data_IF_712937634203
#
_entry.id   IF_712937634203
#
_cell.length_a   1.000
_cell.length_b   1.000
_cell.length_c   1.000
_cell.angle_alpha   90.00
_cell.angle_beta   90.00
_cell.angle_gamma   90.00
#
_symmetry.space_group_name_H-M   'P 1'
#
loop_
_entity.id
_entity.type
_entity.pdbx_description
1 polymer ?
#
# COMPACT_ATOMS: atom_id res chain seq x y z
N UNK A 1 -14.71 26.06 -26.29
CA UNK A 1 -14.33 24.61 -24.98
C UNK A 1 -12.96 24.76 -24.12
N UNK A 2 -13.02 25.55 -23.01
CA UNK A 2 -11.66 25.72 -21.85
C UNK A 2 -11.46 24.49 -21.93
N UNK A 3 -10.03 24.00 -22.55
CA UNK A 3 -8.74 22.92 -22.24
C UNK A 3 -9.02 22.93 -20.97
N UNK A 4 -9.60 22.35 -19.93
CA UNK A 4 -9.13 22.13 -18.57
C UNK A 4 -7.69 21.49 -18.70
N UNK A 5 -6.59 23.05 -18.23
CA UNK A 5 -5.18 23.01 -18.37
C UNK A 5 -5.08 21.64 -16.62
N UNK A 6 -5.04 20.29 -16.67
CA UNK A 6 -4.56 19.92 -15.45
C UNK A 6 -3.03 20.22 -14.89
N UNK A 7 -2.97 20.11 -13.84
CA UNK A 7 -1.97 20.59 -13.27
C UNK A 7 -0.62 19.42 -13.54
N UNK A 8 0.60 19.58 -13.59
CA UNK A 8 1.75 18.26 -13.48
C UNK A 8 1.35 17.56 -12.16
N UNK A 9 1.07 16.28 -12.61
CA UNK A 9 0.59 15.29 -11.70
C UNK A 9 1.54 13.87 -11.85
N UNK A 10 2.17 13.78 -10.41
CA UNK A 10 3.06 13.01 -10.44
C UNK A 10 2.74 11.94 -9.11
N UNK A 11 2.70 10.59 -9.41
CA UNK A 11 2.46 9.49 -8.64
C UNK A 11 3.70 8.99 -8.38
N UNK A 12 4.37 9.24 -7.05
CA UNK A 12 5.25 8.47 -6.57
C UNK A 12 5.49 7.22 -5.77
N UNK A 13 5.58 6.22 -6.78
CA UNK A 13 5.12 4.81 -6.44
C UNK A 13 5.66 4.03 -7.64
N UNK A 14 5.98 2.82 -7.19
CA UNK A 14 6.38 1.59 -8.39
C UNK A 14 5.42 0.69 -8.52
N UNK A 15 4.12 0.81 -7.32
CA UNK A 15 2.99 -0.06 -7.30
C UNK A 15 2.26 -0.21 -8.86
N UNK A 16 1.85 -1.58 -9.64
CA UNK A 16 1.42 -1.51 -10.93
C UNK A 16 -0.07 -0.83 -10.23
N UNK A 17 -0.66 -1.88 -8.93
CA UNK A 17 -1.76 -1.27 -8.56
C UNK A 17 -2.31 0.06 -8.20
N UNK A 18 -1.77 0.71 -7.80
CA UNK A 18 -1.42 2.21 -7.54
C UNK A 18 -2.07 2.50 -8.81
N UNK A 19 -0.75 2.47 -9.81
CA UNK A 19 -1.12 2.94 -10.88
C UNK A 19 -2.39 2.56 -11.83
N UNK A 20 -3.01 1.66 -11.83
CA UNK A 20 -4.53 1.13 -12.07
C UNK A 20 -5.34 1.70 -11.14
N UNK A 21 -5.50 2.13 -10.27
CA UNK A 21 -6.74 2.68 -9.60
C UNK A 21 -6.21 4.01 -10.24
N UNK A 22 -5.51 5.14 -10.17
CA UNK A 22 -5.00 6.33 -10.29
C UNK A 22 -5.57 6.53 -11.81
N UNK A 23 -5.13 5.44 -12.97
CA UNK A 23 -5.62 5.60 -14.31
C UNK A 23 -6.98 5.52 -14.28
N UNK A 24 -8.20 5.41 -13.18
CA UNK A 24 -9.47 5.33 -13.56
C UNK A 24 -9.97 6.78 -13.27
N UNK A 25 -9.36 7.42 -12.44
CA UNK A 25 -9.70 8.89 -12.71
C UNK A 25 -9.58 9.60 -14.04
N UNK A 26 -9.16 9.16 -14.75
CA UNK A 26 -8.65 9.49 -16.65
C UNK A 26 -8.30 11.14 -16.13
N UNK A 27 -7.08 11.20 -15.21
CA UNK A 27 -6.63 12.43 -15.55
C UNK A 27 -4.68 11.87 -15.71
N UNK A 28 -4.07 13.07 -16.70
CA UNK A 28 -2.79 12.56 -17.28
C UNK A 28 -1.93 12.42 -16.01
N UNK A 29 -1.42 11.49 -15.89
CA UNK A 29 -0.28 11.73 -14.92
C UNK A 29 0.96 10.68 -15.03
N UNK A 30 2.17 10.96 -14.54
CA UNK A 30 3.68 9.91 -14.65
C UNK A 30 3.63 9.38 -13.41
N UNK A 31 4.62 8.37 -13.45
CA UNK A 31 5.45 7.49 -12.09
C UNK A 31 6.60 8.17 -11.97
N UNK A 32 7.05 8.29 -10.54
CA UNK A 32 8.23 8.27 -10.53
C UNK A 32 8.21 7.74 -9.50
N UNK A 33 9.65 6.98 -9.50
CA UNK A 33 10.23 5.46 -8.51
C UNK A 33 10.49 6.88 -6.75
N UNK A 34 9.85 6.67 -5.48
CA UNK A 34 10.40 7.50 -4.36
C UNK A 34 11.47 6.88 -3.81
N UNK A 35 12.45 6.95 -3.41
CA UNK A 35 13.74 6.66 -2.92
C UNK A 35 13.60 7.05 -1.23
N UNK A 36 13.06 6.59 -0.50
CA UNK A 36 12.91 6.57 1.13
C UNK A 36 12.87 5.48 1.67
N UNK A 37 13.18 5.47 2.79
CA UNK A 37 13.44 4.36 3.95
C UNK A 37 12.16 3.97 4.28
N UNK A 38 11.84 2.61 3.84
CA UNK A 38 10.57 2.50 4.68
C UNK A 38 10.38 1.50 6.26
N UNK A 39 11.92 1.45 6.76
CA UNK A 39 11.96 1.25 7.74
C UNK A 39 11.13 1.68 9.18
N UNK A 40 10.36 0.86 9.90
CA UNK A 40 9.30 1.40 10.78
C UNK A 40 10.16 2.00 12.02
N UNK A 41 9.99 3.03 12.84
CA UNK A 41 10.05 3.30 13.93
C UNK A 41 10.32 2.51 15.04
N UNK A 42 11.13 2.60 15.77
CA UNK A 42 10.82 1.88 17.20
C UNK A 42 9.07 2.28 18.32
N UNK A 43 8.24 0.84 18.67
CA UNK A 43 7.11 1.12 18.75
C UNK A 43 6.35 1.96 17.88
N UNK A 44 6.57 2.38 16.71
CA UNK A 44 5.56 3.11 15.53
C UNK A 44 4.27 2.23 15.24
N UNK A 45 2.91 2.97 15.40
CA UNK A 45 1.66 2.16 15.29
C UNK A 45 1.75 2.03 13.72
N UNK A 46 1.47 0.79 13.63
CA UNK A 46 1.00 0.51 11.94
C UNK A 46 0.17 1.55 10.88
N UNK A 47 -0.90 2.46 11.67
CA UNK A 47 -1.54 3.37 10.92
C UNK A 47 -0.77 4.52 11.23
N UNK A 48 0.57 5.03 12.03
CA UNK A 48 1.21 5.80 11.89
C UNK A 48 2.44 5.82 10.44
N UNK A 49 2.98 4.60 10.94
CA UNK A 49 3.66 4.17 9.55
C UNK A 49 3.17 4.44 8.44
N UNK A 50 2.20 3.96 8.28
CA UNK A 50 1.41 4.02 6.63
C UNK A 50 1.07 5.61 6.34
N UNK A 51 0.54 6.12 7.69
CA UNK A 51 0.77 8.09 7.01
C UNK A 51 2.25 8.73 6.88
N UNK A 52 3.31 8.21 7.94
CA UNK A 52 4.39 8.89 7.25
C UNK A 52 5.10 8.32 6.32
N UNK A 53 5.00 6.86 5.72
CA UNK A 53 5.27 6.59 4.38
C UNK A 53 5.16 7.01 3.48
N UNK A 54 3.41 7.56 3.44
CA UNK A 54 2.90 8.16 2.37
C UNK A 54 3.10 9.71 1.97
N UNK A 55 3.50 10.61 3.67
CA UNK A 55 3.75 11.68 3.30
C UNK A 55 5.36 11.52 2.87
N UNK A 56 6.54 10.69 3.30
CA UNK A 56 7.83 10.49 2.77
C UNK A 56 7.88 10.25 1.23
N UNK A 57 7.07 9.59 0.47
CA UNK A 57 7.13 9.38 -0.20
C UNK A 57 6.77 10.35 -1.59
N UNK A 58 5.56 10.94 -0.96
CA UNK A 58 5.05 12.86 -1.53
C UNK A 58 6.60 13.11 -1.64
N UNK A 59 7.39 13.85 -0.68
CA UNK A 59 7.79 14.85 -0.83
C UNK A 59 9.58 14.44 -1.14
N UNK A 60 9.73 13.30 -1.23
CA UNK A 60 11.01 12.92 -1.97
C UNK A 60 10.67 13.11 -3.16
N UNK A 61 9.60 12.52 -3.80
CA UNK A 61 9.39 13.20 -5.62
C UNK A 61 9.37 15.04 -5.66
N UNK A 62 8.38 15.39 -4.49
CA UNK A 62 8.25 16.78 -4.36
C UNK A 62 9.35 17.78 -4.50
N UNK A 63 10.36 16.94 -3.65
CA UNK A 63 11.39 18.02 -3.42
C UNK A 63 12.49 18.24 -5.16
N UNK A 64 12.23 17.10 -5.94
CA UNK A 64 12.83 17.17 -7.44
C UNK A 64 11.81 18.17 -8.44
N UNK A 65 10.51 18.14 -7.82
CA UNK A 65 9.18 18.65 -8.72
C UNK A 65 8.54 19.60 -8.19
N UNK A 66 9.14 21.11 -7.47
CA UNK A 66 8.13 21.55 -6.84
C UNK A 66 6.42 21.99 -7.37
N UNK A 67 6.71 21.98 -8.60
CA UNK A 67 5.13 22.97 -9.32
C UNK A 67 4.50 21.74 -9.11
N UNK A 68 4.62 20.39 -9.32
CA UNK A 68 4.13 19.75 -9.45
C UNK A 68 3.10 19.28 -8.36
N UNK A 69 1.76 18.34 -8.49
CA UNK A 69 1.31 17.87 -7.49
C UNK A 69 1.62 16.49 -7.53
N UNK A 70 2.32 16.15 -6.56
CA UNK A 70 2.71 14.67 -5.88
C UNK A 70 2.01 14.01 -4.97
N UNK A 71 1.29 12.80 -5.26
CA UNK A 71 0.88 11.70 -4.65
C UNK A 71 1.69 10.68 -4.11
N UNK A 72 1.17 10.53 -3.17
CA UNK A 72 2.42 9.77 -2.56
C UNK A 72 1.35 8.58 -1.55
N UNK A 73 1.81 7.34 -1.66
CA UNK A 73 0.70 6.31 -0.84
C UNK A 73 1.79 4.89 -0.08
N UNK A 74 0.96 4.61 0.86
CA UNK A 74 1.46 3.17 2.01
C UNK A 74 0.28 2.86 1.88
N UNK A 75 0.61 1.16 2.26
CA UNK A 75 -0.39 -0.10 2.79
C UNK A 75 0.52 -0.27 3.74
N UNK A 76 -0.76 -0.32 5.11
CA UNK A 76 0.71 -1.76 5.91
C UNK A 76 -0.64 -1.85 6.85
N UNK A 77 -0.31 -3.66 7.20
CA UNK A 77 -1.14 -4.63 7.68
C UNK A 77 -0.96 -4.25 9.12
N UNK A 78 -1.87 -4.57 9.67
CA UNK A 78 -1.93 -4.30 11.29
C UNK A 78 -2.30 -5.97 12.10
N UNK A 79 -1.65 -6.22 12.13
CA UNK A 79 -1.69 -7.83 13.34
C UNK A 79 -2.15 -7.26 14.46
N UNK A 80 -2.94 -6.73 15.65
CA UNK A 80 -3.00 -6.89 16.93
C UNK A 80 -1.69 -5.70 17.08
N UNK A 81 -1.70 -4.58 16.07
CA UNK A 81 -0.85 -3.49 16.38
C UNK A 81 0.15 -4.03 16.00
N UNK A 82 0.63 -5.25 15.59
CA UNK A 82 1.95 -5.25 14.44
C UNK A 82 1.77 -5.11 13.40
N UNK A 83 2.67 -4.22 12.78
CA UNK A 83 2.78 -4.04 10.94
C UNK A 83 3.68 -5.48 10.61
N UNK A 84 2.58 -5.88 9.62
CA UNK A 84 3.06 -7.23 8.69
C UNK A 84 3.62 -6.34 7.23
N UNK A 85 4.85 -6.49 6.94
CA UNK A 85 5.24 -5.89 5.63
C UNK A 85 5.25 -7.02 4.70
N UNK A 86 5.85 -6.83 3.41
CA UNK A 86 5.96 -7.20 2.82
C UNK A 86 6.85 -8.78 2.93
N UNK A 87 6.59 -9.60 2.08
CA UNK A 87 6.88 -10.99 2.75
C UNK A 87 8.10 -11.20 1.94
N UNK A 88 8.50 -10.83 0.58
CA UNK A 88 9.58 -11.14 0.01
C UNK A 88 9.82 -12.45 -0.62
N UNK A 89 9.46 -13.45 0.36
CA UNK A 89 9.54 -14.41 0.16
C UNK A 89 9.14 -15.42 0.78
N UNK A 90 9.18 -16.60 0.00
CA UNK A 90 7.39 -17.69 0.22
C UNK A 90 7.65 -18.43 1.64
N UNK A 91 8.75 -18.72 2.29
CA UNK A 91 8.52 -19.35 3.44
C UNK A 91 7.80 -18.02 4.46
N UNK A 92 8.21 -16.40 4.45
CA UNK A 92 7.84 -15.83 4.91
C UNK A 92 6.05 -15.83 5.09
N UNK A 93 5.96 -15.58 3.24
CA UNK A 93 4.28 -15.40 3.06
C UNK A 93 3.44 -16.38 3.88
N UNK A 94 3.97 -17.69 3.60
CA UNK A 94 3.61 -18.64 4.38
C UNK A 94 3.13 -18.39 6.29
N UNK A 95 4.16 -18.07 6.43
CA UNK A 95 4.55 -18.10 8.17
C UNK A 95 3.53 -17.14 8.43
N UNK A 96 3.11 -15.51 7.75
CA UNK A 96 2.60 -14.37 7.71
C UNK A 96 0.90 -14.77 7.75
N UNK A 97 0.40 -15.62 6.51
CA UNK A 97 -0.63 -15.89 6.21
C UNK A 97 -0.85 -17.08 7.36
N UNK A 98 -0.52 -17.72 8.18
CA UNK A 98 -0.69 -18.52 8.97
C UNK A 98 -1.05 -17.65 10.18
N UNK A 99 -0.42 -16.79 10.51
CA UNK A 99 -0.67 -16.07 11.99
C UNK A 99 -2.01 -15.04 11.40
N UNK A 100 -2.02 -15.03 10.21
CA UNK A 100 -3.38 -14.03 10.45
C UNK A 100 -4.69 -15.34 10.34
N UNK A 101 -4.48 -16.60 10.49
CA UNK A 101 -5.18 -17.20 9.80
C UNK A 101 -6.78 -17.43 10.94
N UNK A 102 -7.78 -17.03 10.65
CA UNK A 102 -9.03 -16.97 11.82
C UNK A 102 -8.78 -15.65 12.37
N UNK A 103 -8.34 -14.32 12.16
CA UNK A 103 -7.54 -13.36 12.83
C UNK A 103 -8.17 -12.57 12.02
N UNK A 104 -8.86 -11.06 12.72
CA UNK A 104 -8.55 -9.66 11.65
C UNK A 104 -7.72 -9.08 11.77
N UNK A 105 -7.17 -8.43 10.62
CA UNK A 105 -6.11 -7.69 9.96
C UNK A 105 -6.81 -6.01 9.31
N UNK A 106 -6.27 -5.82 10.34
CA UNK A 106 -6.78 -3.92 9.76
C UNK A 106 -5.80 -3.26 8.77
N UNK A 107 -6.21 -3.40 7.13
CA UNK A 107 -4.95 -2.67 6.44
C UNK A 107 -5.66 -0.78 6.44
N UNK A 108 -4.15 -0.16 6.70
CA UNK A 108 -4.25 1.27 7.08
C UNK A 108 -3.54 1.42 5.41
N UNK A 109 -4.44 2.33 4.64
CA UNK A 109 -3.93 2.52 3.24
C UNK A 109 -4.00 4.04 3.28
N UNK A 110 -3.21 4.86 3.49
CA UNK A 110 -2.66 6.60 3.65
C UNK A 110 -2.41 7.16 2.02
N UNK A 111 -2.65 8.06 2.16
CA UNK A 111 -2.64 8.90 0.72
C UNK A 111 -1.97 10.47 0.86
N UNK A 112 -1.25 10.46 0.66
CA UNK A 112 -0.46 11.73 0.38
C UNK A 112 -0.53 12.76 -0.45
N UNK A 113 -0.90 14.07 -0.45
CA UNK A 113 -0.72 15.20 -1.83
C UNK A 113 -0.34 15.76 -1.25
N UNK A 114 1.12 16.37 -1.91
CA UNK A 114 1.96 17.47 -1.56
C UNK A 114 1.93 18.46 -3.01
N UNK A 115 2.37 19.57 -3.28
CA UNK A 115 2.91 20.30 -3.94
C UNK A 115 3.50 21.76 -3.39
N UNK A 116 4.90 21.60 -3.66
CA UNK A 116 5.85 22.32 -2.71
C UNK A 116 5.54 23.80 -2.91
N UNK A 117 5.51 24.43 -4.06
CA UNK A 117 5.33 25.57 -5.02
C UNK A 117 4.09 26.06 -4.02
N UNK A 118 3.22 25.67 -3.64
CA UNK A 118 1.69 25.87 -3.50
C UNK A 118 1.94 25.45 -1.60
N UNK A 119 2.29 25.05 -1.09
CA UNK A 119 2.91 24.83 0.60
C UNK A 119 1.63 24.11 0.99
N UNK A 120 1.44 23.39 0.07
CA UNK A 120 0.16 22.60 0.19
C UNK A 120 0.85 20.95 0.86
N UNK A 121 0.31 20.63 1.78
CA UNK A 121 0.56 18.90 2.15
C UNK A 121 -0.83 18.60 2.83
N UNK A 122 -1.29 17.54 2.21
CA UNK A 122 -2.77 16.62 3.03
C UNK A 122 -2.25 15.39 3.19
N UNK A 123 -2.62 14.86 3.93
CA UNK A 123 -2.67 13.16 4.39
C UNK A 123 -3.68 12.48 4.69
N UNK A 124 -4.07 12.03 4.16
CA UNK A 124 -5.23 10.78 4.92
C UNK A 124 -4.88 9.52 5.02
N UNK A 125 -6.15 8.57 5.89
CA UNK A 125 -5.86 6.88 5.75
C UNK A 125 -7.11 6.73 6.17
N UNK A 126 -7.30 6.12 4.95
CA UNK A 126 -8.04 4.49 5.01
C UNK A 126 -7.83 3.49 5.89
N UNK A 127 -9.12 3.02 6.44
CA UNK A 127 -8.90 1.61 7.26
C UNK A 127 -9.93 0.56 6.62
N UNK A 128 -9.33 -0.78 6.45
CA UNK A 128 -10.18 -2.11 6.08
C UNK A 128 -10.11 -3.25 6.74
N UNK A 129 -10.98 -3.33 7.49
CA UNK A 129 -10.25 -4.64 8.31
C UNK A 129 -11.15 -5.92 7.69
N UNK A 130 -10.38 -6.75 6.88
CA UNK A 130 -10.29 -8.51 6.75
C UNK A 130 -10.24 -9.14 7.60
N UNK A 131 -11.39 -10.03 7.86
CA UNK A 131 -11.35 -11.35 8.71
C UNK A 131 -10.65 -12.96 8.06
N UNK A 132 -9.62 -13.37 7.80
CA UNK A 132 -9.58 -14.29 7.43
C UNK A 132 -10.02 -15.44 7.70
N UNK A 133 -10.00 -16.06 6.96
CA UNK A 133 -10.68 -17.57 6.57
C UNK A 133 -10.15 -18.36 7.85
N UNK A 134 -10.23 -19.51 8.50
CA UNK A 134 -9.58 -20.69 9.43
C UNK A 134 -9.31 -21.62 8.52
N UNK A 135 -8.92 -22.59 9.36
CA UNK A 135 -8.56 -24.05 8.85
C UNK A 135 -9.77 -24.79 8.17
N UNK A 136 -10.87 -24.11 9.34
CA UNK A 136 -12.44 -25.55 8.59
C UNK A 136 -12.72 -24.91 7.51
N UNK A 137 -12.21 -23.40 6.95
CA UNK A 137 -13.46 -22.41 5.84
C UNK A 137 -12.61 -22.02 5.04
N UNK A 138 -11.13 -22.82 4.90
CA UNK A 138 -10.44 -22.51 3.06
C UNK A 138 -9.49 -21.76 3.90
N UNK A 139 -8.28 -21.93 4.79
CA UNK A 139 -7.37 -21.56 4.81
C UNK A 139 -5.95 -22.42 5.45
N UNK A 140 -6.45 -23.80 5.21
CA UNK A 140 -5.19 -24.75 5.71
C UNK A 140 -3.97 -24.54 4.82
N UNK A 141 -3.41 -25.48 5.13
CA UNK A 141 -1.69 -25.08 4.79
C UNK A 141 -1.70 -25.75 3.49
N UNK A 142 -2.42 -26.46 2.74
CA UNK A 142 -2.45 -27.16 1.17
C UNK A 142 -3.34 -25.50 0.56
N UNK A 143 -4.16 -25.03 0.88
CA UNK A 143 -4.77 -23.85 0.61
C UNK A 143 -3.85 -22.48 0.88
N UNK A 144 -3.20 -22.36 1.88
CA UNK A 144 -2.01 -21.56 1.64
C UNK A 144 -0.97 -21.34 0.47
N UNK A 145 -0.51 -22.53 0.68
CA UNK A 145 0.86 -23.09 -0.86
C UNK A 145 0.14 -23.12 -1.90
N UNK A 146 -1.56 -23.32 -2.18
CA UNK A 146 -1.98 -23.62 -3.47
C UNK A 146 -2.05 -21.90 -4.29
N UNK A 147 -2.67 -21.07 -3.16
CA UNK A 147 -2.48 -19.28 -3.16
C UNK A 147 -1.55 -18.89 -3.56
N UNK A 148 -0.52 -18.94 -2.32
CA UNK A 148 1.04 -18.51 -2.45
C UNK A 148 1.61 -19.66 -4.27
N UNK A 149 1.58 -20.33 -4.59
CA UNK A 149 2.20 -20.38 -6.09
C UNK A 149 1.11 -19.80 -7.21
N UNK A 150 0.13 -19.50 -7.18
CA UNK A 150 -0.77 -19.07 -8.20
C UNK A 150 -0.67 -17.60 -8.33
N UNK A 151 -0.92 -16.93 -6.99
CA UNK A 151 -0.93 -15.32 -7.08
C UNK A 151 0.60 -14.77 -6.57
N UNK A 152 1.62 -15.66 -5.85
CA UNK A 152 2.87 -15.28 -5.87
C UNK A 152 2.97 -13.63 -5.09
N UNK A 153 2.11 -13.23 -4.24
CA UNK A 153 1.92 -11.67 -3.65
C UNK A 153 3.02 -11.51 -2.47
N UNK A 154 4.46 -11.31 -2.90
CA UNK A 154 5.84 -11.31 -1.93
C UNK A 154 5.50 -9.66 -1.99
N UNK A 155 5.21 -9.36 -2.85
CA UNK A 155 5.36 -7.60 -3.11
C UNK A 155 3.82 -7.08 -2.41
N UNK A 156 2.92 -8.01 -1.66
CA UNK A 156 1.81 -7.42 -0.94
C UNK A 156 2.34 -7.86 0.56
N UNK A 157 2.10 -6.27 1.05
CA UNK A 157 1.60 -6.08 2.87
C UNK A 157 0.72 -6.97 3.23
N UNK A 158 1.14 -8.02 4.14
CA UNK A 158 0.36 -9.22 4.67
C UNK A 158 0.40 -10.44 3.58
N UNK A 159 0.80 -10.40 2.55
CA UNK A 159 0.97 -11.62 1.70
C UNK A 159 -0.55 -11.73 1.17
N UNK A 160 -1.45 -10.77 1.44
CA UNK A 160 -2.59 -10.63 1.05
C UNK A 160 -3.22 -10.04 -0.52
N UNK A 161 -3.62 -10.44 -1.66
CA UNK A 161 -3.74 -9.83 -3.03
C UNK A 161 -4.94 -9.61 -3.31
N UNK A 162 -6.13 -8.68 -2.63
CA UNK A 162 -6.89 -8.86 -3.04
C UNK A 162 -7.48 -7.83 -4.60
N UNK A 163 -6.89 -7.95 -5.35
CA UNK A 163 -7.20 -7.92 -6.32
C UNK A 163 -7.27 -9.14 -7.11
N UNK A 164 -6.76 -10.18 -6.70
CA UNK A 164 -6.90 -11.42 -7.13
C UNK A 164 -7.35 -12.22 -6.24
N UNK A 165 -6.84 -13.80 -5.79
CA UNK A 165 -7.57 -15.23 -5.08
C UNK A 165 -7.74 -15.10 -3.72
N UNK A 166 -6.95 -13.33 -2.98
CA UNK A 166 -6.55 -13.33 -1.48
C UNK A 166 -7.91 -13.11 -1.01
N UNK A 167 -9.23 -12.47 -1.85
CA UNK A 167 -10.55 -12.51 -1.42
C UNK A 167 -11.37 -13.95 -1.42
N UNK A 168 -10.75 -14.92 -1.78
CA UNK A 168 -11.54 -16.05 -2.11
C UNK A 168 -11.00 -16.84 -0.56
#
# INVERSE_FOLDING_TARGET
MSDAVFPHIILASTSPYRRELLQRLRIPFETISPQVDETPFADEQPRQLARRLAEAKARAVAELHPDAVVIGSDQVADLHGKSLGKPLQHDRAVTQLRAMRGQTVVFHTAVAVVCLARQHTEVDVAQVSVTFRDVDTGMSDEEIESYLRLEQPYDCAGSAKSEGLGIA
#
